data_IF_783570279288
#
_entry.id   IF_783570279288
#
_cell.length_a   1.000
_cell.length_b   1.000
_cell.length_c   1.000
_cell.angle_alpha   90.00
_cell.angle_beta   90.00
_cell.angle_gamma   90.00
#
_symmetry.space_group_name_H-M   'P 1'
#
loop_
_entity.id
_entity.type
_entity.pdbx_description
1 polymer ?
#
# COMPACT_ATOMS: atom_id res chain seq x y z
N UNK A 1 6.54 -17.96 16.01
CA UNK A 1 4.87 -17.52 15.55
C UNK A 1 4.92 -16.11 14.88
N UNK A 2 4.04 -15.90 13.89
CA UNK A 2 4.05 -15.22 12.99
C UNK A 2 2.69 -14.38 13.76
N UNK A 3 3.21 -13.03 13.56
CA UNK A 3 2.03 -11.86 14.48
C UNK A 3 1.52 -11.16 13.44
N UNK A 4 0.22 -11.38 13.41
CA UNK A 4 -0.69 -10.55 12.19
C UNK A 4 -0.24 -9.03 12.64
N UNK A 5 0.29 -8.25 11.57
CA UNK A 5 0.09 -6.61 12.04
C UNK A 5 -1.32 -6.25 11.80
N UNK A 6 -1.49 -5.19 12.47
CA UNK A 6 -2.60 -4.44 12.39
C UNK A 6 -2.16 -3.18 11.63
N UNK A 7 -1.36 -2.33 11.54
CA UNK A 7 -0.74 -1.58 10.82
C UNK A 7 0.75 -2.03 10.14
N UNK A 8 0.99 -1.45 8.70
CA UNK A 8 2.15 -2.04 7.99
C UNK A 8 2.29 -1.12 6.82
N UNK A 9 3.60 -0.87 6.41
CA UNK A 9 4.21 0.32 5.77
C UNK A 9 4.19 -0.57 4.11
N UNK A 10 3.92 -0.13 3.12
CA UNK A 10 3.30 -0.69 1.80
C UNK A 10 5.10 -0.68 1.53
N UNK A 11 6.16 -0.19 1.39
CA UNK A 11 7.04 -0.39 0.93
C UNK A 11 7.70 -1.37 1.59
N UNK A 12 7.45 -1.84 2.65
CA UNK A 12 7.77 -3.09 3.51
C UNK A 12 7.23 -4.38 3.06
N UNK A 13 6.09 -3.94 2.55
CA UNK A 13 4.99 -5.33 1.79
C UNK A 13 5.49 -5.80 0.44
N UNK A 14 5.89 -4.86 -0.29
CA UNK A 14 6.89 -5.10 -1.81
C UNK A 14 7.71 -6.19 -1.56
N UNK A 15 7.59 -7.11 -2.14
CA UNK A 15 8.27 -8.66 -2.90
C UNK A 15 8.11 -9.36 -1.77
N UNK A 16 7.26 -8.82 -0.89
CA UNK A 16 6.78 -10.31 0.29
C UNK A 16 6.49 -11.51 -0.77
N UNK A 17 6.68 -12.65 -0.12
CA UNK A 17 5.47 -13.40 -0.54
C UNK A 17 4.42 -14.01 -0.09
N UNK A 18 3.00 -14.29 -0.67
CA UNK A 18 2.09 -14.24 -0.88
C UNK A 18 1.68 -15.86 -0.63
N UNK A 19 1.33 -16.63 0.22
CA UNK A 19 1.06 -17.85 0.64
C UNK A 19 -0.59 -18.15 0.52
N UNK A 20 -0.82 -19.63 0.46
CA UNK A 20 -2.19 -20.02 0.31
C UNK A 20 -2.39 -20.47 1.93
N UNK A 21 -3.95 -21.01 2.20
CA UNK A 21 -3.80 -21.20 3.81
C UNK A 21 -3.02 -22.95 3.80
N UNK A 22 -2.48 -23.70 2.64
CA UNK A 22 -2.18 -25.10 2.93
C UNK A 22 -0.15 -24.40 2.85
N UNK A 23 0.29 -23.35 2.49
CA UNK A 23 1.60 -23.15 2.04
C UNK A 23 2.05 -23.12 1.25
N UNK A 24 1.21 -23.00 0.29
CA UNK A 24 1.49 -23.08 -0.68
C UNK A 24 2.14 -21.80 -1.80
N UNK A 25 3.15 -21.22 -1.84
CA UNK A 25 3.57 -19.91 -2.31
C UNK A 25 2.55 -19.38 -3.55
N UNK A 26 2.17 -18.47 -3.54
CA UNK A 26 1.00 -17.97 -4.51
C UNK A 26 2.27 -16.98 -6.25
N UNK A 27 2.75 -15.81 -5.18
CA UNK A 27 3.68 -14.92 -6.16
C UNK A 27 4.32 -14.17 -5.32
N UNK A 28 4.58 -13.14 -5.18
CA UNK A 28 4.93 -11.99 -4.59
C UNK A 28 3.62 -10.21 -4.73
N UNK A 29 3.76 -10.27 -3.82
CA UNK A 29 3.44 -8.59 -3.76
C UNK A 29 4.26 -7.57 -4.72
N UNK A 30 3.27 -6.84 -5.20
CA UNK A 30 3.82 -6.09 -6.16
C UNK A 30 3.24 -4.34 -6.44
N UNK A 31 1.41 -4.30 -5.93
CA UNK A 31 1.28 -3.07 -5.75
C UNK A 31 0.31 -3.37 -4.59
N UNK A 32 -0.38 -2.05 -3.85
CA UNK A 32 -1.33 -1.92 -3.01
C UNK A 32 -2.60 -1.10 -3.79
N UNK A 33 -3.75 -1.82 -3.86
CA UNK A 33 -5.09 -0.72 -4.49
C UNK A 33 -5.75 -0.37 -4.06
N UNK A 34 -6.37 1.25 -3.82
CA UNK A 34 -6.73 1.77 -2.82
C UNK A 34 -7.94 2.65 -3.56
N UNK A 35 -8.75 2.50 -3.38
CA UNK A 35 -10.13 3.47 -3.36
C UNK A 35 -10.56 4.75 -2.69
N UNK A 36 -9.74 6.15 -3.48
CA UNK A 36 -10.17 7.26 -2.90
C UNK A 36 -11.66 7.96 -2.48
N UNK A 37 -12.43 8.43 -1.34
CA UNK A 37 -13.63 8.49 -1.84
C UNK A 37 -13.83 10.12 -1.38
N UNK A 38 -14.69 10.69 -2.60
CA UNK A 38 -14.71 12.12 -2.68
C UNK A 38 -15.32 12.94 -1.63
N UNK A 39 -15.43 12.25 -0.68
CA UNK A 39 -15.86 12.89 0.64
C UNK A 39 -15.28 13.17 1.80
N UNK A 40 -13.50 13.36 1.07
CA UNK A 40 -12.44 13.58 1.94
C UNK A 40 -12.04 12.55 3.43
N UNK A 41 -12.67 11.40 3.06
CA UNK A 41 -12.09 10.44 4.36
C UNK A 41 -10.87 9.75 3.39
N UNK A 42 -10.62 8.74 4.30
CA UNK A 42 -9.29 8.35 4.52
C UNK A 42 -9.42 7.16 2.99
N UNK A 43 -8.64 7.24 2.30
CA UNK A 43 -8.71 5.58 1.17
C UNK A 43 -8.83 4.62 1.59
N UNK A 44 -9.49 3.83 1.17
CA UNK A 44 -10.38 2.38 1.46
C UNK A 44 -8.98 1.58 0.95
N UNK A 45 -8.45 0.97 1.60
CA UNK A 45 -7.28 -0.49 0.55
C UNK A 45 -8.48 -1.42 0.27
N UNK A 46 -8.45 -1.60 -0.90
CA UNK A 46 -9.42 -2.47 -1.53
C UNK A 46 -8.51 -4.23 -1.78
N UNK A 47 -7.36 -3.81 -1.93
CA UNK A 47 -7.00 -5.59 -2.33
C UNK A 47 -5.32 -4.80 -2.94
N UNK A 48 -4.85 -6.16 -3.03
CA UNK A 48 -3.31 -6.46 -3.89
C UNK A 48 -3.05 -6.54 -4.78
N UNK A 49 -1.79 -6.37 -5.83
CA UNK A 49 -1.53 -7.32 -6.47
C UNK A 49 -0.60 -7.90 -6.29
N UNK A 50 -0.71 -9.42 -7.13
CA UNK A 50 0.42 -10.40 -7.15
C UNK A 50 0.82 -10.57 -7.96
N UNK A 51 2.29 -10.87 -8.27
CA UNK A 51 2.78 -11.47 -9.41
C UNK A 51 2.83 -13.16 -9.58
N UNK A 52 2.39 -13.77 -9.93
CA UNK A 52 2.15 -15.27 -10.23
C UNK A 52 3.37 -15.31 -11.19
N UNK A 53 3.48 -16.54 -11.32
CA UNK A 53 4.66 -17.29 -11.85
C UNK A 53 3.69 -17.24 -13.60
N UNK A 54 5.14 -16.97 -14.42
CA UNK A 54 4.75 -16.12 -15.55
C UNK A 54 4.17 -14.79 -15.87
N UNK A 55 4.76 -14.31 -14.56
CA UNK A 55 4.76 -12.52 -14.37
C UNK A 55 3.22 -12.13 -15.13
N UNK A 56 2.52 -12.93 -14.27
CA UNK A 56 0.74 -12.18 -14.71
C UNK A 56 0.80 -11.85 -12.93
N UNK A 57 -0.09 -10.90 -13.20
CA UNK A 57 -0.67 -9.77 -12.36
C UNK A 57 -1.85 -10.32 -11.67
N UNK A 58 -2.23 -10.72 -10.50
CA UNK A 58 -3.78 -10.77 -10.14
C UNK A 58 -4.13 -9.73 -9.10
N UNK A 59 -5.51 -9.64 -9.17
CA UNK A 59 -5.88 -8.80 -7.97
C UNK A 59 -6.46 -10.19 -6.63
N UNK A 60 -6.10 -9.51 -5.90
CA UNK A 60 -6.49 -10.62 -4.57
C UNK A 60 -7.40 -9.03 -3.29
N UNK A 61 -8.41 -9.27 -3.55
CA UNK A 61 -9.26 -8.37 -2.74
C UNK A 61 -8.38 -8.63 -0.96
N UNK A 62 -8.72 -6.94 -0.06
CA UNK A 62 -8.39 -7.37 1.10
C UNK A 62 -9.57 -8.49 1.67
N UNK A 63 -10.65 -8.81 1.94
CA UNK A 63 -11.57 -9.68 2.79
C UNK A 63 -10.96 -11.30 1.99
N UNK A 64 -9.81 -11.57 1.35
CA UNK A 64 -9.56 -13.14 1.49
C UNK A 64 -7.88 -12.76 1.66
N UNK A 65 -7.48 -11.65 2.34
CA UNK A 65 -6.08 -11.55 2.96
C UNK A 65 -6.42 -11.78 4.48
N UNK A 66 -5.78 -12.98 4.94
CA UNK A 66 -6.42 -13.51 6.27
C UNK A 66 -4.79 -12.68 7.52
N UNK A 67 -3.79 -12.60 6.55
CA UNK A 67 -2.83 -12.61 8.09
C UNK A 67 -1.77 -11.61 7.39
N UNK A 68 -1.02 -10.71 7.46
CA UNK A 68 -0.14 -9.60 7.14
C UNK A 68 1.19 -9.88 8.21
N UNK A 69 1.71 -10.36 8.17
CA UNK A 69 3.34 -10.18 9.17
C UNK A 69 4.57 -9.74 8.40
N UNK A 70 5.58 -9.40 9.05
CA UNK A 70 6.94 -8.93 8.55
C UNK A 70 7.31 -9.47 7.16
N UNK A 71 7.26 -10.84 7.20
CA UNK A 71 7.65 -11.85 6.14
C UNK A 71 7.17 -12.45 5.00
N UNK A 72 5.60 -12.26 5.54
CA UNK A 72 4.71 -13.10 4.55
C UNK A 72 2.82 -12.59 4.67
N UNK A 73 2.29 -12.79 3.69
CA UNK A 73 0.96 -12.79 3.58
C UNK A 73 0.21 -14.01 3.21
N UNK A 74 -0.50 -13.95 4.23
CA UNK A 74 -1.33 -15.23 3.96
C UNK A 74 -2.75 -15.15 3.45
N UNK A 75 -3.47 -15.71 2.41
CA UNK A 75 -4.93 -15.03 1.63
C UNK A 75 -5.55 -16.42 1.77
N UNK A 76 -7.24 -17.02 1.98
CA UNK A 76 -7.99 -17.71 1.65
C UNK A 76 -7.84 -18.39 0.81
N UNK A 77 -7.19 -18.39 -0.36
CA UNK A 77 -7.12 -19.13 -2.12
C UNK A 77 -6.85 -18.25 -3.03
N UNK A 78 -6.71 -19.36 -3.65
CA UNK A 78 -6.89 -18.70 -5.12
C UNK A 78 -8.26 -18.59 -6.62
N UNK A 79 -9.40 -18.93 -5.36
CA UNK A 79 -10.00 -19.79 -6.54
C UNK A 79 -11.06 -18.17 -7.25
N UNK A 80 -10.57 -18.44 -8.03
CA UNK A 80 -11.46 -17.27 -9.23
C UNK A 80 -10.07 -15.92 -9.01
N UNK A 81 -9.20 -16.07 -8.86
CA UNK A 81 -8.29 -14.73 -9.12
C UNK A 81 -8.41 -14.01 -10.45
N UNK A 82 -8.85 -13.13 -10.65
CA UNK A 82 -8.64 -12.54 -12.12
C UNK A 82 -7.83 -11.86 -12.13
N UNK A 83 -7.43 -11.54 -13.39
CA UNK A 83 -5.93 -11.08 -14.15
C UNK A 83 -6.42 -8.99 -13.26
N UNK A 84 -5.11 -8.85 -13.29
CA UNK A 84 -5.57 -7.06 -12.56
C UNK A 84 -5.63 -6.51 -13.69
N UNK A 85 -6.91 -5.76 -13.30
CA UNK A 85 -6.98 -4.61 -14.82
C UNK A 85 -7.72 -3.15 -13.38
N UNK A 86 -6.75 -2.73 -13.54
CA UNK A 86 -7.06 -0.69 -13.05
C UNK A 86 -8.31 -0.72 -13.13
N UNK A 87 -9.24 -0.65 -12.21
CA UNK A 87 -10.19 0.43 -12.70
C UNK A 87 -10.44 2.02 -12.36
N UNK A 88 -11.27 2.94 -13.02
CA UNK A 88 -10.75 4.37 -13.03
C UNK A 88 -11.09 4.99 -11.82
N UNK A 89 -11.73 4.47 -10.53
CA UNK A 89 -11.12 5.03 -9.38
C UNK A 89 -10.20 4.77 -8.47
N UNK A 90 -9.87 3.65 -8.90
CA UNK A 90 -8.77 2.65 -8.57
C UNK A 90 -7.35 3.59 -8.54
N UNK A 91 -6.73 3.53 -7.88
CA UNK A 91 -5.24 4.26 -7.50
C UNK A 91 -4.16 2.98 -6.89
N UNK A 92 -3.23 2.94 -7.52
CA UNK A 92 -2.05 2.28 -7.29
C UNK A 92 -0.44 2.58 -6.37
N UNK A 93 -0.88 2.13 -4.87
CA UNK A 93 0.45 2.85 -4.20
C UNK A 93 1.32 3.04 -5.01
N UNK A 94 2.33 1.80 -5.31
CA UNK A 94 3.60 1.73 -5.72
C UNK A 94 4.30 2.64 -7.04
N UNK A 95 2.53 2.27 -8.57
CA UNK A 95 2.79 2.96 -9.62
C UNK A 95 2.85 4.08 -9.41
N UNK A 96 1.67 5.05 -8.50
CA UNK A 96 1.26 5.65 -9.10
C UNK A 96 1.13 7.00 -7.93
N UNK A 97 1.71 6.60 -6.74
CA UNK A 97 1.57 7.66 -5.46
C UNK A 97 2.90 7.26 -4.96
N UNK A 98 3.81 6.59 -4.98
CA UNK A 98 5.11 6.74 -4.43
C UNK A 98 6.33 7.65 -5.86
N UNK A 99 6.55 8.53 -5.12
CA UNK A 99 7.76 9.39 -5.66
C UNK A 99 6.80 10.67 -6.36
N UNK A 100 5.55 10.66 -5.97
CA UNK A 100 4.09 11.71 -6.69
C UNK A 100 4.84 12.98 -5.59
N UNK A 101 4.64 13.64 -6.49
CA UNK A 101 4.78 15.47 -5.87
C UNK A 101 3.66 16.09 -5.38
N UNK A 102 3.10 16.14 -4.08
CA UNK A 102 2.14 16.28 -3.55
C UNK A 102 2.50 18.07 -2.47
N UNK A 103 1.14 18.60 -2.56
CA UNK A 103 1.36 20.20 -2.05
C UNK A 103 0.94 20.18 -0.54
N UNK A 104 1.67 20.70 0.46
CA UNK A 104 1.33 20.33 1.57
C UNK A 104 0.13 21.33 1.82
N UNK A 105 -0.84 20.93 2.89
CA UNK A 105 -1.74 21.65 3.24
C UNK A 105 -1.54 23.20 3.98
N UNK A 106 -0.33 23.17 4.68
CA UNK A 106 0.23 24.06 5.55
C UNK A 106 0.60 25.19 4.62
N UNK A 107 0.46 24.89 3.51
CA UNK A 107 1.45 25.93 2.33
C UNK A 107 3.14 26.04 2.68
N UNK A 108 3.52 24.86 3.43
CA UNK A 108 4.81 24.86 3.38
C UNK A 108 5.82 24.67 2.08
N UNK A 109 5.38 24.23 0.83
CA UNK A 109 5.53 23.68 0.06
C UNK A 109 5.23 22.11 -0.93
N UNK A 110 5.73 22.06 -1.47
CA UNK A 110 6.07 20.77 -2.27
C UNK A 110 6.38 19.33 -1.38
N UNK A 111 5.73 18.21 -1.18
CA UNK A 111 6.96 17.07 -1.06
C UNK A 111 6.81 16.18 -2.02
N UNK A 112 7.09 14.84 -1.73
CA UNK A 112 7.31 13.37 -2.33
C UNK A 112 6.80 12.42 -1.57
N UNK A 113 6.20 11.79 -1.80
CA UNK A 113 5.86 10.79 -1.19
C UNK A 113 6.07 9.47 -1.48
N UNK A 114 6.69 9.06 -0.26
CA UNK A 114 8.05 7.66 0.17
C UNK A 114 8.01 6.47 0.39
N UNK A 115 6.20 6.75 1.39
CA UNK A 115 5.56 5.81 1.64
C UNK A 115 4.64 5.81 2.44
N UNK A 116 3.60 4.95 2.71
CA UNK A 116 2.19 4.86 2.65
C UNK A 116 1.86 3.45 4.11
N UNK A 117 1.51 4.59 5.30
CA UNK A 117 0.67 3.53 6.23
C UNK A 117 -0.66 3.20 5.97
N UNK A 118 -0.94 1.72 6.49
CA UNK A 118 -2.27 1.15 6.59
C UNK A 118 -2.71 0.24 7.58
N UNK A 119 -3.84 1.09 7.90
CA UNK A 119 -4.17 0.20 8.98
C UNK A 119 -5.44 -0.54 9.15
N UNK A 120 -6.06 -1.13 10.04
CA UNK A 120 -7.05 -2.21 9.97
C UNK A 120 -7.67 -1.49 10.75
N UNK A 121 -8.75 -1.50 10.61
CA UNK A 121 -10.37 -1.00 11.68
C UNK A 121 -10.75 -2.14 12.12
N UNK A 122 -11.59 -1.83 13.48
CA UNK A 122 -12.27 -3.14 13.90
C UNK A 122 -13.05 -3.40 12.41
N UNK A 123 -13.58 -2.96 12.39
CA UNK A 123 -14.51 -4.04 10.75
C UNK A 123 -13.64 -4.83 9.99
N UNK A 124 -12.77 -4.97 10.52
CA UNK A 124 -11.93 -5.49 9.07
C UNK A 124 -11.37 -5.02 8.08
N UNK A 125 -11.81 -3.55 8.23
CA UNK A 125 -11.52 -3.08 7.02
C UNK A 125 -10.35 -2.11 7.04
N UNK A 126 -9.21 -2.07 5.66
CA UNK A 126 -7.87 -1.34 5.88
C UNK A 126 -7.88 -0.24 5.14
N UNK A 127 -7.41 0.79 5.88
CA UNK A 127 -7.25 2.50 5.06
C UNK A 127 -6.19 2.84 5.25
N UNK A 128 -6.01 3.85 4.47
CA UNK A 128 -4.74 4.61 4.34
C UNK A 128 -4.92 5.67 5.10
N UNK A 129 -3.49 5.58 6.12
CA UNK A 129 -3.75 6.12 7.76
C UNK A 129 -2.77 7.60 7.63
N UNK A 130 -1.43 6.98 7.01
CA UNK A 130 -0.31 8.01 6.50
C UNK A 130 0.36 8.05 5.78
N UNK A 131 0.57 9.22 4.88
CA UNK A 131 1.68 9.29 4.38
C UNK A 131 2.56 9.92 4.38
N UNK A 132 4.19 9.10 4.30
CA UNK A 132 5.58 10.11 4.64
C UNK A 132 6.05 10.03 3.38
N UNK A 133 5.96 11.28 3.73
CA UNK A 133 6.72 12.37 2.86
C UNK A 133 8.04 13.18 2.69
N UNK A 134 9.16 13.10 1.95
CA UNK A 134 10.24 13.98 2.13
C UNK A 134 9.49 15.31 1.05
N UNK A 135 9.91 16.58 1.86
CA UNK A 135 9.93 17.66 1.75
C UNK A 135 10.29 18.05 0.30
N UNK A 136 10.23 18.24 -0.48
CA UNK A 136 10.79 18.77 -1.74
C UNK A 136 12.00 19.92 -1.71
N UNK A 137 12.27 19.83 -2.58
CA UNK A 137 13.58 20.89 -3.43
C UNK A 137 13.79 22.01 -3.06
N UNK A 138 14.09 22.41 -1.74
CA UNK A 138 14.78 23.55 -1.55
C UNK A 138 16.06 23.71 -2.12
N UNK A 139 16.67 25.02 -2.42
CA UNK A 139 18.39 24.76 -3.50
C UNK A 139 19.13 24.93 -2.09
N UNK A 140 18.52 24.85 -1.08
CA UNK A 140 19.29 25.06 0.23
C UNK A 140 20.00 23.93 0.45
N UNK A 141 21.25 23.76 0.77
CA UNK A 141 22.12 22.30 1.10
C UNK A 141 21.20 21.95 2.46
N UNK A 142 20.96 22.98 3.72
CA UNK A 142 20.42 22.36 4.84
C UNK A 142 18.93 21.75 4.54
N UNK A 143 18.37 21.39 3.02
CA UNK A 143 16.69 21.36 3.05
C UNK A 143 17.10 20.01 3.02
N UNK A 144 18.36 19.26 2.41
CA UNK A 144 19.02 17.56 2.51
C UNK A 144 19.11 16.98 4.12
N UNK A 145 19.02 18.04 4.83
CA UNK A 145 19.08 17.62 6.41
C UNK A 145 17.63 17.13 7.06
N UNK A 146 16.64 17.39 6.00
CA UNK A 146 15.11 17.21 6.62
C UNK A 146 14.79 15.95 6.77
N UNK A 147 14.16 15.47 7.49
CA UNK A 147 13.78 13.89 7.36
C UNK A 147 12.37 14.12 7.04
N UNK A 148 12.02 12.79 6.35
CA UNK A 148 10.77 12.02 6.04
C UNK A 148 9.59 12.98 7.36
N UNK A 149 8.51 13.32 6.72
CA UNK A 149 7.60 14.09 7.45
C UNK A 149 6.36 12.96 7.22
N UNK A 150 5.13 12.89 8.60
CA UNK A 150 4.14 12.00 8.26
C UNK A 150 3.21 12.81 8.04
N UNK A 151 2.01 12.77 7.08
CA UNK A 151 1.11 13.72 7.00
C UNK A 151 0.06 12.62 7.27
N UNK A 152 -1.22 12.80 8.09
CA UNK A 152 -2.42 12.47 8.02
C UNK A 152 -3.77 13.02 7.54
N UNK A 153 -3.70 11.29 6.90
CA UNK A 153 -4.94 11.50 5.68
C UNK A 153 -6.37 11.59 6.77
#
# INVERSE_FOLDING_TARGET
>A
MSTTLSRVFVARLLGLDVFDPLGDRLGRLRDVVVLSRGTGGAPHVVGIVVEVPGKKRVFVPMTRITSIDQTQIICTGLVNLRRFEQRGAETLVVAEMFDRRVTLADGSGDATIEDIAMDKHRSGDWFVSKLFVRRGHSLSPLSRLRRNETLII
#
